data_IF_099727306869
#
_entry.id   IF_099727306869
#
_cell.length_a   1.000
_cell.length_b   1.000
_cell.length_c   1.000
_cell.angle_alpha   90.00
_cell.angle_beta   90.00
_cell.angle_gamma   90.00
#
_symmetry.space_group_name_H-M   'P 1'
#
loop_
_entity.id
_entity.type
_entity.pdbx_description
1 polymer ?
2 non-polymer ?
3 water ?
#
# COMPACT_ATOMS: atom_id res chain seq x y z
N UNK A 8 24.03 2.02 0.46
CA UNK A 8 22.81 2.69 1.03
C UNK A 8 21.60 2.56 0.11
N UNK A 9 20.42 2.41 0.70
CA UNK A 9 19.21 2.21 -0.07
C UNK A 9 18.32 3.45 0.00
N UNK A 10 18.13 4.11 -1.15
CA UNK A 10 17.34 5.34 -1.22
C UNK A 10 15.85 5.06 -1.33
N UNK A 11 15.10 5.39 -0.29
CA UNK A 11 13.62 5.26 -0.32
C UNK A 11 12.94 6.63 -0.30
N UNK A 12 12.08 6.88 -1.30
CA UNK A 12 11.19 8.04 -1.30
C UNK A 12 10.00 7.77 -0.36
N UNK A 13 9.85 8.60 0.68
CA UNK A 13 8.79 8.51 1.69
C UNK A 13 7.85 9.65 1.40
N UNK A 14 6.72 9.33 0.79
CA UNK A 14 5.85 10.35 0.24
C UNK A 14 4.74 10.72 1.19
N UNK A 15 4.90 11.87 1.84
CA UNK A 15 3.92 12.43 2.77
C UNK A 15 4.28 13.87 3.11
N UNK A 16 4.93 14.06 4.27
CA UNK A 16 5.33 15.40 4.74
C UNK A 16 6.82 15.45 5.10
N UNK A 17 7.31 16.67 5.29
CA UNK A 17 8.65 16.93 5.83
C UNK A 17 8.70 16.54 7.31
N UNK A 18 9.88 16.11 7.76
CA UNK A 18 10.11 15.74 9.16
C UNK A 18 9.51 16.75 10.13
N UNK A 19 9.83 18.01 9.86
CA UNK A 19 9.37 19.15 10.64
C UNK A 19 7.89 19.07 11.02
N UNK A 20 7.04 18.70 10.06
CA UNK A 20 5.58 18.82 10.21
C UNK A 20 4.83 17.47 10.27
N UNK A 21 5.58 16.39 10.45
CA UNK A 21 5.03 15.03 10.60
C UNK A 21 4.65 14.70 12.06
N UNK A 22 5.26 15.42 13.02
CA UNK A 22 5.03 15.17 14.45
C UNK A 22 5.56 13.83 14.92
N UNK A 23 4.65 12.97 15.38
CA UNK A 23 4.98 11.58 15.74
C UNK A 23 4.15 10.62 14.89
N UNK A 24 3.66 11.12 13.75
CA UNK A 24 2.72 10.39 12.90
C UNK A 24 3.32 9.10 12.35
N UNK A 25 4.62 9.13 12.07
CA UNK A 25 5.29 7.99 11.46
C UNK A 25 6.11 7.19 12.45
N UNK A 26 5.88 7.39 13.75
CA UNK A 26 6.69 6.70 14.75
C UNK A 26 6.78 5.19 14.48
N UNK A 27 5.66 4.53 14.39
CA UNK A 27 5.68 3.06 14.26
C UNK A 27 6.15 2.62 12.86
N UNK A 28 5.86 3.43 11.84
CA UNK A 28 6.31 3.13 10.49
C UNK A 28 7.84 3.09 10.48
N UNK A 29 8.45 4.10 11.06
CA UNK A 29 9.91 4.23 11.09
C UNK A 29 10.58 3.16 11.95
N UNK A 30 9.90 2.74 13.02
CA UNK A 30 10.35 1.60 13.83
C UNK A 30 10.44 0.33 13.01
N UNK A 31 9.41 0.07 12.22
CA UNK A 31 9.36 -1.07 11.33
C UNK A 31 10.50 -0.99 10.31
N UNK A 32 10.68 0.16 9.66
CA UNK A 32 11.79 0.33 8.70
C UNK A 32 13.12 -0.02 9.36
N UNK A 33 13.24 0.32 10.63
CA UNK A 33 14.45 0.08 11.39
C UNK A 33 14.63 -1.42 11.70
N UNK A 34 13.55 -2.13 12.04
CA UNK A 34 13.59 -3.60 12.16
C UNK A 34 14.11 -4.27 10.90
N UNK A 35 13.65 -3.76 9.77
CA UNK A 35 13.98 -4.29 8.47
C UNK A 35 15.44 -3.98 8.13
N UNK A 36 15.85 -2.75 8.42
CA UNK A 36 17.21 -2.29 8.14
C UNK A 36 18.21 -3.21 8.80
N UNK A 37 17.87 -3.62 10.03
CA UNK A 37 18.72 -4.49 10.81
C UNK A 37 18.69 -5.90 10.25
N UNK A 38 17.50 -6.40 9.90
CA UNK A 38 17.37 -7.78 9.41
C UNK A 38 18.10 -7.99 8.08
N UNK A 39 18.15 -6.93 7.27
CA UNK A 39 18.76 -6.96 5.95
C UNK A 39 20.22 -6.52 5.94
N UNK A 40 20.62 -5.75 6.95
CA UNK A 40 21.98 -5.23 7.04
C UNK A 40 22.29 -4.26 5.91
N UNK A 41 21.39 -3.30 5.73
CA UNK A 41 21.50 -2.30 4.68
C UNK A 41 21.46 -0.90 5.29
N UNK A 42 22.19 0.02 4.67
CA UNK A 42 22.13 1.42 5.07
C UNK A 42 20.87 2.04 4.44
N UNK A 43 19.80 2.22 5.21
CA UNK A 43 18.61 2.93 4.71
C UNK A 43 18.83 4.46 4.65
N UNK A 44 18.53 5.06 3.50
CA UNK A 44 18.52 6.51 3.36
C UNK A 44 17.15 6.99 2.87
N UNK A 45 16.30 7.35 3.82
CA UNK A 45 14.95 7.84 3.46
C UNK A 45 14.97 9.31 3.00
N UNK A 46 14.40 9.53 1.81
CA UNK A 46 14.06 10.87 1.31
C UNK A 46 12.61 11.21 1.70
N UNK A 47 12.45 12.13 2.66
CA UNK A 47 11.12 12.63 3.04
C UNK A 47 10.65 13.67 2.04
N UNK A 48 9.62 13.29 1.29
CA UNK A 48 9.09 14.10 0.19
C UNK A 48 7.72 14.64 0.58
N UNK A 49 7.55 15.94 0.43
CA UNK A 49 6.24 16.57 0.57
C UNK A 49 5.38 16.20 -0.62
N UNK A 50 4.30 15.45 -0.38
CA UNK A 50 3.45 14.93 -1.47
C UNK A 50 2.87 16.01 -2.36
N UNK A 51 2.64 17.20 -1.80
CA UNK A 51 2.07 18.29 -2.58
C UNK A 51 2.99 18.79 -3.70
N UNK A 52 4.30 18.55 -3.55
CA UNK A 52 5.27 18.90 -4.59
C UNK A 52 5.16 17.99 -5.82
N UNK A 53 4.43 16.89 -5.68
CA UNK A 53 4.19 15.98 -6.78
C UNK A 53 2.88 16.28 -7.52
N UNK A 54 2.27 17.41 -7.20
CA UNK A 54 1.11 17.91 -7.95
C UNK A 54 1.39 19.30 -8.53
N UNK A 55 0.68 19.62 -9.61
CA UNK A 55 0.72 20.96 -10.22
C UNK A 55 1.66 21.10 -11.41
N UNK A 56 1.75 22.33 -11.96
CA UNK A 56 2.56 22.59 -13.16
C UNK A 56 4.04 22.20 -13.03
N UNK A 57 4.59 22.25 -11.82
CA UNK A 57 6.03 22.04 -11.63
C UNK A 57 6.42 20.61 -11.23
N UNK A 58 5.42 19.73 -11.11
CA UNK A 58 5.59 18.39 -10.53
C UNK A 58 6.68 17.53 -11.17
N UNK A 59 7.03 17.78 -12.44
CA UNK A 59 8.11 17.01 -13.10
C UNK A 59 9.44 17.14 -12.33
N UNK A 60 9.63 18.27 -11.65
CA UNK A 60 10.79 18.51 -10.77
C UNK A 60 10.86 17.50 -9.61
N UNK A 61 9.70 17.23 -9.00
CA UNK A 61 9.58 16.25 -7.92
C UNK A 61 9.61 14.83 -8.40
N UNK A 62 8.98 14.58 -9.55
CA UNK A 62 9.02 13.27 -10.15
C UNK A 62 10.49 12.85 -10.38
N UNK A 63 11.32 13.78 -10.81
CA UNK A 63 12.74 13.48 -11.05
C UNK A 63 13.42 12.95 -9.77
N UNK A 64 13.08 13.54 -8.63
CA UNK A 64 13.61 13.07 -7.36
C UNK A 64 13.26 11.58 -7.11
N UNK A 65 12.02 11.21 -7.41
CA UNK A 65 11.57 9.81 -7.24
C UNK A 65 12.33 8.83 -8.14
N UNK A 66 12.63 9.27 -9.37
CA UNK A 66 13.29 8.43 -10.36
C UNK A 66 14.69 8.03 -9.94
N UNK A 67 15.30 8.82 -9.06
CA UNK A 67 16.61 8.50 -8.55
C UNK A 67 16.56 7.68 -7.28
N UNK A 68 15.38 7.21 -6.88
CA UNK A 68 15.26 6.37 -5.69
C UNK A 68 15.26 4.87 -6.03
N UNK A 69 15.59 4.04 -5.05
CA UNK A 69 15.56 2.57 -5.18
C UNK A 69 14.17 2.00 -4.85
N UNK A 70 13.40 2.77 -4.08
CA UNK A 70 12.05 2.39 -3.73
C UNK A 70 11.23 3.62 -3.45
N UNK A 71 9.92 3.45 -3.58
CA UNK A 71 8.95 4.51 -3.38
C UNK A 71 7.87 3.97 -2.41
N UNK A 72 7.68 4.67 -1.31
CA UNK A 72 6.79 4.26 -0.24
C UNK A 72 5.70 5.32 0.05
N UNK A 73 4.43 4.89 0.12
CA UNK A 73 3.34 5.79 0.50
C UNK A 73 2.59 5.28 1.75
N UNK A 74 2.80 5.94 2.91
CA UNK A 74 2.14 5.50 4.13
C UNK A 74 0.69 5.96 4.22
N UNK A 75 0.01 5.51 5.27
CA UNK A 75 -1.28 6.06 5.65
C UNK A 75 -1.12 7.53 5.99
N UNK A 76 -2.16 8.29 5.76
CA UNK A 76 -2.14 9.73 6.00
C UNK A 76 -3.54 10.22 6.31
N UNK A 77 -3.67 11.53 6.50
CA UNK A 77 -4.95 12.04 6.99
C UNK A 77 -5.39 13.20 6.15
N UNK A 78 -6.72 13.29 6.01
CA UNK A 78 -7.34 14.28 5.16
C UNK A 78 -6.99 14.04 3.71
N UNK A 79 -7.36 15.00 2.87
CA UNK A 79 -7.14 14.91 1.43
C UNK A 79 -5.86 15.61 0.97
N UNK A 80 -5.00 15.95 1.94
CA UNK A 80 -3.76 16.65 1.65
C UNK A 80 -2.90 15.73 0.80
N UNK A 81 -2.56 16.18 -0.41
CA UNK A 81 -1.56 15.51 -1.23
C UNK A 81 -1.98 14.19 -1.87
N UNK A 82 -3.28 13.96 -2.03
CA UNK A 82 -3.77 12.71 -2.62
C UNK A 82 -3.29 12.57 -4.06
N UNK A 83 -3.41 13.64 -4.86
CA UNK A 83 -2.99 13.60 -6.27
C UNK A 83 -1.47 13.36 -6.44
N UNK A 84 -0.68 13.94 -5.54
CA UNK A 84 0.76 13.69 -5.50
C UNK A 84 1.12 12.25 -5.13
N UNK A 85 0.37 11.66 -4.21
CA UNK A 85 0.58 10.26 -3.82
C UNK A 85 0.21 9.31 -4.97
N UNK A 86 -0.88 9.61 -5.69
CA UNK A 86 -1.21 8.90 -6.91
C UNK A 86 -0.08 9.01 -7.92
N UNK A 87 0.46 10.23 -8.08
CA UNK A 87 1.62 10.49 -8.95
C UNK A 87 2.87 9.72 -8.54
N UNK A 88 3.09 9.52 -7.23
CA UNK A 88 4.17 8.61 -6.76
C UNK A 88 3.97 7.20 -7.25
N UNK A 89 2.75 6.69 -7.14
CA UNK A 89 2.42 5.33 -7.61
C UNK A 89 2.58 5.23 -9.13
N UNK A 90 2.19 6.26 -9.84
CA UNK A 90 2.36 6.28 -11.29
C UNK A 90 3.83 6.16 -11.69
N UNK A 91 4.71 6.96 -11.07
CA UNK A 91 6.14 6.91 -11.36
C UNK A 91 6.70 5.51 -11.15
N UNK A 92 6.37 4.95 -9.98
CA UNK A 92 6.73 3.59 -9.64
C UNK A 92 6.30 2.58 -10.71
N UNK A 93 5.04 2.65 -11.15
CA UNK A 93 4.47 1.68 -12.10
C UNK A 93 5.12 1.82 -13.47
N UNK A 94 5.24 3.06 -13.93
CA UNK A 94 5.84 3.36 -15.22
C UNK A 94 7.35 3.15 -15.30
N UNK A 95 8.06 3.07 -14.18
CA UNK A 95 9.52 2.97 -14.21
C UNK A 95 10.09 1.73 -13.55
N UNK A 96 9.25 0.80 -13.16
CA UNK A 96 9.67 -0.42 -12.46
C UNK A 96 10.62 -0.12 -11.27
N UNK A 97 10.24 0.88 -10.48
CA UNK A 97 10.88 1.19 -9.19
C UNK A 97 9.99 0.55 -8.12
N UNK A 98 10.55 -0.37 -7.29
CA UNK A 98 9.76 -1.00 -6.20
C UNK A 98 8.83 -0.02 -5.46
N UNK A 99 7.57 -0.45 -5.28
CA UNK A 99 6.53 0.38 -4.66
C UNK A 99 5.90 -0.37 -3.52
N UNK A 100 5.72 0.33 -2.40
CA UNK A 100 4.99 -0.17 -1.24
C UNK A 100 4.04 0.89 -0.70
N UNK A 101 2.75 0.55 -0.68
CA UNK A 101 1.72 1.42 -0.13
C UNK A 101 0.99 0.78 1.04
N UNK A 102 0.67 1.59 2.05
CA UNK A 102 -0.06 1.11 3.24
C UNK A 102 -1.33 1.96 3.44
N UNK A 103 -2.48 1.29 3.50
CA UNK A 103 -3.77 1.95 3.70
C UNK A 103 -4.03 2.99 2.56
N UNK A 104 -3.79 4.27 2.83
CA UNK A 104 -3.92 5.31 1.79
C UNK A 104 -3.00 5.03 0.59
N UNK A 105 -1.85 4.43 0.89
CA UNK A 105 -0.93 3.93 -0.12
C UNK A 105 -1.50 2.89 -1.08
N UNK A 106 -2.38 2.02 -0.59
CA UNK A 106 -3.07 1.08 -1.48
C UNK A 106 -4.18 1.81 -2.27
N UNK A 107 -4.92 2.67 -1.60
CA UNK A 107 -5.99 3.43 -2.25
C UNK A 107 -5.50 4.26 -3.45
N UNK A 108 -4.37 4.93 -3.29
CA UNK A 108 -3.81 5.73 -4.38
C UNK A 108 -3.29 4.87 -5.54
N UNK A 109 -2.82 3.65 -5.25
CA UNK A 109 -2.43 2.71 -6.31
C UNK A 109 -3.65 2.38 -7.18
N UNK A 110 -4.78 2.16 -6.52
CA UNK A 110 -6.04 1.88 -7.20
C UNK A 110 -6.53 3.09 -8.01
N UNK A 111 -6.48 4.28 -7.40
CA UNK A 111 -6.93 5.51 -8.05
C UNK A 111 -6.04 5.87 -9.25
N UNK A 112 -4.73 5.75 -9.01
CA UNK A 112 -3.73 5.95 -10.05
C UNK A 112 -4.02 5.11 -11.30
N UNK A 113 -4.19 3.81 -11.07
CA UNK A 113 -4.38 2.85 -12.13
C UNK A 113 -5.70 3.11 -12.84
N UNK A 114 -6.73 3.45 -12.07
CA UNK A 114 -8.05 3.75 -12.63
C UNK A 114 -8.02 4.98 -13.56
N UNK A 115 -7.27 5.99 -13.17
CA UNK A 115 -7.15 7.20 -13.97
C UNK A 115 -6.29 6.98 -15.19
N UNK A 116 -5.10 6.41 -15.00
CA UNK A 116 -4.09 6.44 -16.05
C UNK A 116 -4.07 5.23 -16.99
N UNK A 117 -4.65 4.11 -16.58
CA UNK A 117 -4.70 2.93 -17.47
C UNK A 117 -6.16 2.57 -17.82
N UNK A 118 -7.05 2.61 -16.83
CA UNK A 118 -8.46 2.28 -17.08
C UNK A 118 -9.13 3.43 -17.84
N UNK A 119 -8.67 4.65 -17.58
CA UNK A 119 -9.06 5.81 -18.37
C UNK A 119 -10.21 6.58 -17.74
N UNK A 120 -10.42 6.36 -16.44
CA UNK A 120 -11.43 7.07 -15.68
C UNK A 120 -10.82 8.30 -15.04
N UNK A 121 -10.83 9.40 -15.77
CA UNK A 121 -10.15 10.61 -15.32
C UNK A 121 -10.63 11.06 -13.96
N UNK A 122 -11.90 10.85 -13.66
CA UNK A 122 -12.46 11.30 -12.39
C UNK A 122 -12.44 10.24 -11.28
N UNK A 123 -11.68 9.17 -11.46
CA UNK A 123 -11.65 8.12 -10.45
C UNK A 123 -11.08 8.68 -9.16
N UNK A 124 -11.76 8.35 -8.06
CA UNK A 124 -11.31 8.73 -6.76
C UNK A 124 -11.87 7.80 -5.69
N UNK A 125 -11.47 8.04 -4.44
CA UNK A 125 -12.22 7.52 -3.32
C UNK A 125 -13.40 8.43 -3.09
N UNK A 126 -14.50 7.83 -2.64
CA UNK A 126 -15.65 8.54 -2.14
C UNK A 126 -15.25 9.61 -1.09
N UNK A 127 -14.10 9.38 -0.43
CA UNK A 127 -13.67 10.25 0.66
C UNK A 127 -13.24 11.63 0.18
N UNK A 128 -12.62 11.66 -1.00
CA UNK A 128 -12.04 12.87 -1.52
C UNK A 128 -12.89 13.51 -2.62
N UNK A 129 -13.78 12.73 -3.25
CA UNK A 129 -14.69 13.28 -4.24
C UNK A 129 -15.99 12.49 -4.29
N UNK A 130 -16.92 12.93 -3.45
CA UNK A 130 -18.27 12.34 -3.35
C UNK A 130 -19.04 12.39 -4.67
N UNK A 131 -18.65 13.28 -5.58
CA UNK A 131 -19.32 13.41 -6.86
C UNK A 131 -18.74 12.54 -7.99
N UNK A 132 -17.61 11.88 -7.74
CA UNK A 132 -16.97 11.02 -8.76
C UNK A 132 -17.97 10.00 -9.28
N UNK A 133 -17.95 9.76 -10.59
CA UNK A 133 -18.74 8.68 -11.19
C UNK A 133 -18.01 7.35 -11.17
N UNK A 134 -16.74 7.36 -10.73
CA UNK A 134 -15.94 6.16 -10.57
C UNK A 134 -15.24 6.17 -9.20
N UNK A 135 -16.04 5.88 -8.18
CA UNK A 135 -15.58 5.79 -6.82
C UNK A 135 -14.93 4.42 -6.63
N UNK A 136 -13.66 4.30 -7.02
CA UNK A 136 -12.93 3.03 -6.99
C UNK A 136 -12.61 2.57 -5.56
N UNK A 137 -12.68 3.52 -4.63
CA UNK A 137 -12.62 3.23 -3.20
C UNK A 137 -13.85 3.89 -2.61
N UNK A 138 -14.51 3.19 -1.70
CA UNK A 138 -15.78 3.68 -1.16
C UNK A 138 -16.14 2.92 0.11
N UNK A 139 -17.14 3.40 0.82
CA UNK A 139 -17.63 2.73 2.00
C UNK A 139 -18.56 1.61 1.55
N UNK A 140 -18.38 0.41 2.11
CA UNK A 140 -19.29 -0.71 1.82
C UNK A 140 -20.67 -0.43 2.39
N UNK A 141 -21.69 -0.96 1.73
CA UNK A 141 -23.06 -0.74 2.17
C UNK A 141 -23.26 -1.25 3.61
N UNK A 142 -22.72 -2.43 3.89
CA UNK A 142 -22.86 -3.06 5.21
C UNK A 142 -22.17 -2.28 6.34
N UNK A 143 -21.27 -1.36 6.00
CA UNK A 143 -20.60 -0.53 6.99
C UNK A 143 -21.25 0.82 7.23
N UNK A 144 -22.28 1.13 6.47
CA UNK A 144 -22.76 2.49 6.34
C UNK A 144 -24.08 2.76 7.04
N UNK A 145 -24.19 3.99 7.56
CA UNK A 145 -25.39 4.56 8.15
C UNK A 145 -25.77 5.80 7.34
N UNK A 146 -26.98 6.30 7.58
CA UNK A 146 -27.34 7.64 7.12
C UNK A 146 -26.52 8.72 7.83
N UNK A 147 -26.08 8.44 9.06
CA UNK A 147 -25.29 9.38 9.84
C UNK A 147 -23.76 9.16 9.72
N UNK A 148 -23.32 8.00 9.25
CA UNK A 148 -21.89 7.68 9.27
C UNK A 148 -21.52 6.25 8.93
N UNK A 149 -20.37 5.79 9.42
CA UNK A 149 -19.87 4.48 9.02
C UNK A 149 -18.84 3.90 9.98
N UNK A 150 -18.65 2.59 9.88
CA UNK A 150 -17.76 1.92 10.77
C UNK A 150 -16.34 2.43 10.61
N UNK A 151 -15.63 2.43 11.73
CA UNK A 151 -14.20 2.67 11.77
C UNK A 151 -13.56 1.32 12.08
N UNK A 152 -13.03 0.64 11.07
CA UNK A 152 -12.45 -0.69 11.28
C UNK A 152 -11.11 -0.59 12.00
N UNK A 153 -11.04 -1.25 13.15
CA UNK A 153 -9.85 -1.27 14.00
C UNK A 153 -9.64 -2.71 14.43
N UNK A 154 -8.45 -3.06 14.84
CA UNK A 154 -8.20 -4.40 15.35
C UNK A 154 -7.87 -5.44 14.31
N UNK A 155 -7.84 -6.69 14.75
CA UNK A 155 -7.39 -7.82 13.97
C UNK A 155 -8.48 -8.40 13.09
N UNK A 156 -8.03 -9.01 12.02
CA UNK A 156 -8.92 -9.49 11.00
C UNK A 156 -8.22 -10.62 10.23
N UNK A 157 -8.95 -11.67 9.85
CA UNK A 157 -8.38 -12.72 9.00
C UNK A 157 -8.15 -12.20 7.57
N UNK A 158 -6.94 -12.38 7.08
CA UNK A 158 -6.58 -12.04 5.73
C UNK A 158 -6.28 -13.30 4.88
N UNK A 159 -7.12 -13.54 3.86
CA UNK A 159 -6.98 -14.68 2.96
C UNK A 159 -6.08 -14.35 1.78
N UNK A 160 -4.98 -15.07 1.66
CA UNK A 160 -4.09 -14.89 0.53
C UNK A 160 -4.64 -15.80 -0.57
N UNK A 161 -5.03 -15.19 -1.69
CA UNK A 161 -5.85 -15.90 -2.68
C UNK A 161 -5.17 -16.09 -4.02
N UNK A 162 -3.93 -15.59 -4.14
CA UNK A 162 -3.08 -15.77 -5.34
C UNK A 162 -1.80 -16.44 -4.90
N UNK A 163 -1.62 -17.67 -5.37
CA UNK A 163 -0.54 -18.54 -4.89
C UNK A 163 0.82 -18.08 -5.41
N UNK A 164 0.85 -17.39 -6.53
CA UNK A 164 2.09 -16.94 -7.13
C UNK A 164 2.46 -15.52 -6.70
N UNK A 165 1.69 -14.93 -5.80
CA UNK A 165 1.90 -13.53 -5.40
C UNK A 165 3.06 -13.30 -4.44
N UNK A 166 3.37 -12.02 -4.29
CA UNK A 166 4.32 -11.56 -3.30
C UNK A 166 3.82 -11.96 -1.91
N UNK A 167 2.52 -11.73 -1.67
CA UNK A 167 1.90 -12.10 -0.40
C UNK A 167 2.10 -13.55 -0.01
N UNK A 168 1.74 -14.49 -0.90
CA UNK A 168 1.94 -15.92 -0.67
C UNK A 168 3.37 -16.22 -0.23
N UNK A 169 4.32 -15.60 -0.92
CA UNK A 169 5.76 -15.81 -0.71
C UNK A 169 6.23 -15.31 0.66
N UNK A 170 5.93 -14.05 0.95
CA UNK A 170 6.43 -13.40 2.16
C UNK A 170 5.70 -13.87 3.43
N UNK A 171 4.51 -14.43 3.27
CA UNK A 171 3.84 -15.09 4.42
C UNK A 171 4.02 -16.61 4.46
N UNK A 172 5.04 -17.07 3.73
CA UNK A 172 5.49 -18.47 3.76
C UNK A 172 4.37 -19.44 3.42
N UNK A 173 3.64 -19.07 2.38
CA UNK A 173 2.55 -19.86 1.83
C UNK A 173 1.35 -20.11 2.76
N UNK A 174 1.22 -19.37 3.85
CA UNK A 174 0.04 -19.48 4.72
C UNK A 174 -1.17 -18.97 3.95
N UNK A 175 -2.32 -19.62 4.17
CA UNK A 175 -3.52 -19.32 3.41
C UNK A 175 -4.29 -18.22 4.10
N UNK A 176 -4.13 -18.13 5.42
CA UNK A 176 -4.76 -17.10 6.22
C UNK A 176 -3.75 -16.51 7.19
N UNK A 177 -3.65 -15.18 7.22
CA UNK A 177 -2.85 -14.52 8.20
C UNK A 177 -3.72 -13.49 8.94
N UNK A 178 -3.21 -12.97 10.03
CA UNK A 178 -3.96 -12.03 10.83
C UNK A 178 -3.17 -10.73 10.95
N UNK A 179 -3.75 -9.65 10.43
CA UNK A 179 -3.17 -8.30 10.56
C UNK A 179 -4.16 -7.36 11.18
N UNK A 180 -3.65 -6.19 11.58
CA UNK A 180 -4.43 -5.18 12.28
C UNK A 180 -4.74 -3.95 11.39
N UNK A 181 -5.85 -3.29 11.69
CA UNK A 181 -6.43 -2.29 10.82
C UNK A 181 -6.72 -0.94 11.46
N UNK A 182 -6.80 0.06 10.59
CA UNK A 182 -7.33 1.39 10.90
C UNK A 182 -7.75 2.04 9.57
N UNK A 183 -8.98 1.80 9.16
CA UNK A 183 -9.48 2.34 7.91
C UNK A 183 -10.99 2.36 7.90
N UNK A 184 -11.53 2.99 6.85
CA UNK A 184 -12.97 3.07 6.66
C UNK A 184 -13.44 2.71 5.25
N UNK A 185 -12.63 3.05 4.24
CA UNK A 185 -12.98 2.86 2.85
C UNK A 185 -12.29 1.65 2.24
N UNK A 186 -13.04 0.93 1.42
CA UNK A 186 -12.57 -0.27 0.78
C UNK A 186 -12.58 -0.09 -0.74
N UNK A 187 -11.81 -0.94 -1.42
CA UNK A 187 -11.91 -1.04 -2.86
C UNK A 187 -13.33 -1.42 -3.29
N UNK A 188 -13.80 -0.76 -4.35
CA UNK A 188 -15.12 -0.97 -4.85
C UNK A 188 -15.15 -2.28 -5.65
N UNK A 189 -15.92 -3.26 -5.15
CA UNK A 189 -16.01 -4.61 -5.74
C UNK A 189 -16.55 -4.62 -7.16
N UNK A 190 -17.36 -3.61 -7.50
CA UNK A 190 -17.88 -3.48 -8.84
C UNK A 190 -16.79 -3.25 -9.90
N UNK A 191 -15.58 -2.81 -9.51
CA UNK A 191 -14.53 -2.55 -10.50
C UNK A 191 -13.38 -3.55 -10.53
N UNK A 192 -13.56 -4.72 -9.91
CA UNK A 192 -12.45 -5.70 -9.85
C UNK A 192 -11.95 -6.13 -11.23
N UNK A 193 -12.87 -6.32 -12.19
CA UNK A 193 -12.51 -6.72 -13.55
C UNK A 193 -11.66 -5.68 -14.26
N UNK A 194 -12.08 -4.43 -14.17
CA UNK A 194 -11.37 -3.32 -14.78
C UNK A 194 -9.95 -3.18 -14.20
N UNK A 195 -9.82 -3.34 -12.87
CA UNK A 195 -8.50 -3.27 -12.23
C UNK A 195 -7.60 -4.40 -12.68
N UNK A 196 -8.17 -5.61 -12.73
CA UNK A 196 -7.46 -6.78 -13.22
C UNK A 196 -7.04 -6.60 -14.68
N UNK A 197 -7.97 -6.14 -15.51
CA UNK A 197 -7.63 -5.90 -16.92
C UNK A 197 -6.46 -4.93 -17.04
N UNK A 198 -6.42 -3.93 -16.16
CA UNK A 198 -5.37 -2.90 -16.13
C UNK A 198 -4.04 -3.33 -15.49
N UNK A 199 -3.95 -4.59 -15.04
CA UNK A 199 -2.70 -5.21 -14.59
C UNK A 199 -2.60 -5.47 -13.08
N UNK A 200 -3.64 -5.09 -12.34
CA UNK A 200 -3.64 -5.28 -10.89
C UNK A 200 -4.06 -6.69 -10.54
N UNK A 201 -3.34 -7.31 -9.61
CA UNK A 201 -3.72 -8.61 -9.06
C UNK A 201 -4.27 -8.36 -7.65
N UNK A 202 -5.49 -8.82 -7.36
CA UNK A 202 -6.00 -8.81 -6.00
C UNK A 202 -5.46 -10.08 -5.30
N UNK A 203 -4.44 -9.91 -4.47
CA UNK A 203 -3.73 -11.06 -3.91
C UNK A 203 -4.17 -11.45 -2.51
N UNK A 204 -4.89 -10.57 -1.81
CA UNK A 204 -5.43 -10.90 -0.48
C UNK A 204 -6.73 -10.16 -0.24
N UNK A 205 -7.64 -10.84 0.45
CA UNK A 205 -9.02 -10.39 0.66
C UNK A 205 -9.52 -10.89 2.00
N UNK A 206 -10.61 -10.30 2.51
CA UNK A 206 -11.22 -10.81 3.72
C UNK A 206 -12.15 -12.02 3.47
N UNK A 207 -12.64 -12.14 2.23
CA UNK A 207 -13.65 -13.13 1.86
C UNK A 207 -13.25 -13.83 0.55
N UNK A 208 -12.82 -15.09 0.63
CA UNK A 208 -12.31 -15.78 -0.57
C UNK A 208 -13.33 -16.09 -1.69
N UNK A 209 -14.61 -15.79 -1.48
CA UNK A 209 -15.62 -15.97 -2.54
C UNK A 209 -15.84 -14.72 -3.41
N UNK A 210 -15.29 -13.57 -3.02
CA UNK A 210 -15.35 -12.35 -3.83
C UNK A 210 -16.78 -11.85 -4.08
N UNK A 211 -17.60 -11.83 -3.03
CA UNK A 211 -18.92 -11.22 -3.06
C UNK A 211 -18.84 -9.69 -3.03
N UNK A 212 -19.99 -9.01 -2.87
CA UNK A 212 -20.03 -7.55 -2.67
C UNK A 212 -19.48 -7.11 -1.31
N UNK A 213 -19.35 -8.05 -0.37
CA UNK A 213 -18.75 -7.81 0.94
C UNK A 213 -17.26 -8.18 1.03
N UNK A 214 -16.67 -8.56 -0.10
CA UNK A 214 -15.25 -8.90 -0.17
C UNK A 214 -14.40 -7.64 -0.05
N UNK A 215 -13.61 -7.58 1.03
CA UNK A 215 -12.76 -6.43 1.29
C UNK A 215 -11.34 -6.76 0.85
N UNK A 216 -10.80 -5.92 -0.04
CA UNK A 216 -9.46 -6.12 -0.56
C UNK A 216 -8.44 -5.73 0.50
N UNK A 217 -7.54 -6.66 0.81
CA UNK A 217 -6.52 -6.48 1.80
C UNK A 217 -5.13 -6.24 1.16
N UNK A 218 -4.93 -6.72 -0.07
CA UNK A 218 -3.66 -6.56 -0.77
C UNK A 218 -3.86 -6.56 -2.26
N UNK A 219 -3.14 -5.64 -2.92
CA UNK A 219 -3.04 -5.61 -4.36
C UNK A 219 -1.57 -5.65 -4.78
N UNK A 220 -1.33 -6.22 -5.96
CA UNK A 220 0.00 -6.25 -6.56
C UNK A 220 -0.10 -5.98 -8.04
N UNK A 221 1.05 -5.63 -8.61
CA UNK A 221 1.19 -5.55 -10.06
C UNK A 221 2.30 -6.50 -10.49
N UNK A 222 1.93 -7.74 -10.88
CA UNK A 222 2.98 -8.70 -11.20
C UNK A 222 3.76 -8.47 -12.51
N UNK A 223 3.38 -7.50 -13.34
CA UNK A 223 4.26 -7.14 -14.48
C UNK A 223 5.57 -6.51 -13.99
N UNK A 224 5.57 -6.01 -12.74
CA UNK A 224 6.70 -5.26 -12.21
C UNK A 224 7.50 -6.10 -11.23
N UNK A 225 8.77 -5.75 -11.02
CA UNK A 225 9.59 -6.43 -10.03
C UNK A 225 8.95 -6.44 -8.64
N UNK A 226 8.51 -5.28 -8.18
CA UNK A 226 7.91 -5.18 -6.85
C UNK A 226 6.90 -4.03 -6.79
N UNK A 227 5.63 -4.38 -6.78
CA UNK A 227 4.55 -3.40 -6.60
C UNK A 227 3.52 -4.07 -5.69
N UNK A 228 3.46 -3.63 -4.44
CA UNK A 228 2.60 -4.20 -3.44
C UNK A 228 2.01 -3.08 -2.57
N UNK A 229 0.73 -3.20 -2.23
CA UNK A 229 0.04 -2.22 -1.38
C UNK A 229 -1.02 -2.96 -0.58
N UNK A 230 -1.07 -2.68 0.71
CA UNK A 230 -1.93 -3.41 1.62
C UNK A 230 -2.89 -2.45 2.31
N UNK A 231 -4.03 -2.97 2.76
CA UNK A 231 -5.01 -2.15 3.46
C UNK A 231 -4.67 -2.05 4.94
N UNK A 232 -4.36 -3.19 5.53
CA UNK A 232 -3.89 -3.28 6.89
C UNK A 232 -2.63 -2.43 7.12
N UNK A 233 -2.31 -2.20 8.38
CA UNK A 233 -1.10 -1.48 8.77
C UNK A 233 -0.13 -2.50 9.30
N UNK A 234 0.83 -2.92 8.45
CA UNK A 234 1.76 -3.98 8.89
C UNK A 234 2.65 -3.56 10.08
N UNK A 235 2.94 -2.27 10.18
CA UNK A 235 3.77 -1.73 11.26
C UNK A 235 3.20 -1.92 12.67
N UNK A 236 1.89 -2.18 12.78
CA UNK A 236 1.26 -2.55 14.04
C UNK A 236 1.72 -3.94 14.57
N UNK A 237 2.28 -4.79 13.72
CA UNK A 237 2.90 -6.05 14.16
C UNK A 237 4.29 -6.17 13.58
N UNK A 238 5.30 -5.73 14.35
CA UNK A 238 6.69 -5.83 13.93
C UNK A 238 7.61 -5.71 15.14
N UNK A 239 8.60 -6.60 15.22
CA UNK A 239 9.63 -6.55 16.24
C UNK A 239 10.99 -6.69 15.52
N UNK A 240 12.10 -6.27 16.17
CA UNK A 240 13.43 -6.43 15.57
C UNK A 240 13.74 -7.84 15.10
N UNK A 241 13.24 -8.83 15.83
CA UNK A 241 13.47 -10.22 15.52
C UNK A 241 12.43 -10.79 14.58
N UNK A 242 11.28 -10.13 14.46
CA UNK A 242 10.21 -10.61 13.61
C UNK A 242 9.62 -9.42 12.83
N UNK A 243 10.38 -8.92 11.83
CA UNK A 243 9.93 -7.73 11.11
C UNK A 243 8.73 -8.02 10.21
N UNK A 244 7.88 -7.02 9.98
CA UNK A 244 6.76 -7.18 9.07
C UNK A 244 7.30 -7.61 7.71
N UNK A 245 6.86 -8.79 7.21
CA UNK A 245 7.27 -9.31 5.91
C UNK A 245 7.03 -8.36 4.76
N UNK A 246 5.91 -7.63 4.79
CA UNK A 246 5.59 -6.67 3.75
C UNK A 246 6.69 -5.63 3.63
N UNK A 247 6.98 -4.93 4.72
CA UNK A 247 8.05 -3.92 4.74
C UNK A 247 9.40 -4.55 4.39
N UNK A 248 9.65 -5.74 4.95
CA UNK A 248 10.91 -6.44 4.75
C UNK A 248 11.16 -6.74 3.27
N UNK A 249 10.12 -7.20 2.56
CA UNK A 249 10.22 -7.57 1.16
C UNK A 249 10.40 -6.35 0.26
N UNK A 250 9.73 -5.26 0.62
CA UNK A 250 9.89 -3.98 -0.07
C UNK A 250 11.34 -3.50 0.01
N UNK A 251 11.89 -3.49 1.23
CA UNK A 251 13.24 -3.02 1.47
C UNK A 251 14.26 -3.93 0.80
N UNK A 252 13.95 -5.24 0.82
CA UNK A 252 14.78 -6.23 0.12
C UNK A 252 14.85 -5.92 -1.39
N UNK A 253 13.70 -5.75 -2.01
CA UNK A 253 13.58 -5.36 -3.42
C UNK A 253 14.28 -4.04 -3.77
N UNK A 254 14.15 -3.05 -2.90
CA UNK A 254 14.82 -1.78 -3.04
C UNK A 254 16.35 -1.93 -2.97
N UNK A 255 16.82 -2.75 -2.03
CA UNK A 255 18.24 -2.99 -1.87
C UNK A 255 18.79 -3.93 -2.97
N UNK A 256 17.90 -4.52 -3.76
CA UNK A 256 18.27 -5.46 -4.83
C UNK A 256 18.95 -6.69 -4.21
N UNK A 257 18.33 -7.17 -3.13
CA UNK A 257 18.81 -8.31 -2.38
C UNK A 257 17.75 -9.37 -2.28
N UNK A 258 18.20 -10.58 -2.05
CA UNK A 258 17.33 -11.71 -1.79
C UNK A 258 17.11 -11.80 -0.26
N UNK A 259 16.24 -12.69 0.14
CA UNK A 259 16.01 -12.93 1.54
C UNK A 259 15.48 -14.33 1.72
N UNK A 260 15.89 -15.01 2.78
CA UNK A 260 15.35 -16.34 3.06
C UNK A 260 14.10 -16.23 3.95
N UNK A 261 12.93 -16.49 3.37
CA UNK A 261 11.68 -16.49 4.11
C UNK A 261 11.59 -17.80 4.92
N UNK A 262 11.07 -17.74 6.15
CA UNK A 262 10.92 -18.98 6.92
C UNK A 262 10.00 -19.98 6.25
N UNK A 263 10.09 -21.23 6.69
CA UNK A 263 9.26 -22.30 6.17
C UNK A 263 7.81 -22.12 6.60
N UNK A 264 7.60 -21.37 7.67
CA UNK A 264 6.28 -21.17 8.21
C UNK A 264 6.20 -19.75 8.71
N UNK A 265 5.06 -19.12 8.43
CA UNK A 265 4.75 -17.77 8.89
C UNK A 265 4.79 -17.70 10.40
N UNK A 266 5.45 -16.69 10.92
CA UNK A 266 5.50 -16.43 12.35
C UNK A 266 4.10 -16.45 12.99
N UNK A 267 4.02 -16.96 14.21
CA UNK A 267 2.77 -17.06 14.96
C UNK A 267 2.17 -15.71 15.31
N UNK A 268 3.00 -14.66 15.30
CA UNK A 268 2.53 -13.29 15.49
C UNK A 268 1.51 -12.85 14.42
N UNK A 269 1.52 -13.50 13.26
CA UNK A 269 0.58 -13.16 12.17
C UNK A 269 -0.31 -14.34 11.74
N UNK A 270 -0.38 -15.36 12.60
CA UNK A 270 -1.30 -16.48 12.42
C UNK A 270 -2.43 -16.45 13.46
N UNK A 271 -3.54 -17.09 13.13
CA UNK A 271 -4.73 -17.11 14.01
C UNK A 271 -4.41 -17.82 15.33
X LIG B 1 9.39 -10.07 -3.57
X LIG C 1 0.79 14.09 3.19
#
# INVERSE_FOLDING_TARGET
SMYMSNPTVRIAFVGKYLQDAGDTYFSVLQCFEHCQIALQVRLDILYVDSEELEGPNADEARKALLGCDGIFVPGGFGNRGVDGKCAAAQVARMNNIPYFGVXLGMQVAVIELSRNVVGWSDANSEEFNKESTHQVVRIMDCDRNKMGANMHLGACDVYIVEKSSIMAKIYSKSNIVVERHRHRYEVNTAYFEDLRKAGLCISAVTDPTFSSRCRVEAVENPSLRFFLAVQFHPEFISTPMDPAPTYLSFMAAAAKKDYVWPQKCSQRRLKQA
CL CL
CL CL
#
